data_IF_956966516230
#
_entry.id   IF_956966516230
#
_cell.length_a   1.000
_cell.length_b   1.000
_cell.length_c   1.000
_cell.angle_alpha   90.00
_cell.angle_beta   90.00
_cell.angle_gamma   90.00
#
_symmetry.space_group_name_H-M   'P 1'
#
loop_
_entity.id
_entity.type
_entity.pdbx_description
1 polymer ?
#
# COMPACT_ATOMS: atom_id res chain seq x y z
N UNK A 1 -56.95 39.88 11.56
CA UNK A 1 -55.61 39.51 10.46
C UNK A 1 -54.97 38.61 11.42
N UNK A 2 -55.19 38.07 11.81
CA UNK A 2 -54.23 37.10 13.18
C UNK A 2 -54.66 35.58 13.05
N UNK A 3 -55.91 35.20 12.69
CA UNK A 3 -56.24 33.75 12.70
C UNK A 3 -56.05 32.96 11.51
N UNK A 4 -55.30 33.62 9.93
CA UNK A 4 -54.52 33.28 8.86
C UNK A 4 -53.00 33.08 9.79
N UNK A 5 -52.29 33.83 10.21
CA UNK A 5 -51.37 33.31 10.31
C UNK A 5 -50.80 31.90 11.62
N UNK A 6 -51.69 31.83 12.44
CA UNK A 6 -52.15 30.67 13.43
C UNK A 6 -52.28 29.51 12.74
N UNK A 7 -53.44 29.92 11.64
CA UNK A 7 -53.45 28.74 10.72
C UNK A 7 -52.37 27.70 10.09
N UNK A 8 -51.20 28.50 9.47
CA UNK A 8 -50.31 28.39 8.95
C UNK A 8 -49.26 27.21 9.80
N UNK A 9 -48.47 28.19 11.38
CA UNK A 9 -48.05 27.21 12.13
C UNK A 9 -48.78 25.79 12.42
N UNK A 10 -50.11 25.75 12.87
CA UNK A 10 -50.29 24.41 13.27
C UNK A 10 -50.30 23.78 11.99
N UNK A 11 -50.36 24.03 10.53
CA UNK A 11 -50.24 23.03 9.56
C UNK A 11 -48.74 23.11 9.19
N UNK A 12 -47.59 23.37 9.61
CA UNK A 12 -46.61 23.38 9.48
C UNK A 12 -45.88 22.44 10.48
N UNK A 13 -46.24 22.67 11.81
CA UNK A 13 -45.87 21.53 13.46
C UNK A 13 -46.20 20.33 12.98
N UNK A 14 -47.33 20.26 12.19
CA UNK A 14 -48.19 18.96 11.84
C UNK A 14 -47.40 17.79 10.48
N UNK A 15 -46.79 18.43 9.49
CA UNK A 15 -46.22 17.67 8.40
C UNK A 15 -44.66 18.07 9.80
N UNK A 16 -43.84 18.50 9.94
CA UNK A 16 -42.60 18.32 10.79
C UNK A 16 -42.57 17.00 11.68
N UNK A 17 -43.60 16.81 12.37
CA UNK A 17 -43.89 15.88 13.72
C UNK A 17 -44.15 14.02 12.19
N UNK A 18 -44.71 14.44 11.19
CA UNK A 18 -45.56 13.09 10.60
C UNK A 18 -43.81 12.79 9.56
N UNK A 19 -42.52 13.58 9.15
CA UNK A 19 -41.63 13.45 9.02
C UNK A 19 -40.61 12.75 9.50
N UNK A 20 -40.82 13.26 11.14
CA UNK A 20 -39.65 12.66 11.77
C UNK A 20 -40.49 11.08 12.26
N UNK A 21 -41.81 10.55 12.35
CA UNK A 21 -41.91 9.22 12.73
C UNK A 21 -41.90 8.14 11.19
N UNK A 22 -41.42 9.12 9.71
CA UNK A 22 -41.92 8.02 8.62
C UNK A 22 -40.62 7.39 9.09
N UNK A 23 -39.38 8.15 9.05
CA UNK A 23 -38.17 7.91 9.43
C UNK A 23 -37.39 6.77 10.26
N UNK A 24 -38.62 6.27 11.41
CA UNK A 24 -37.90 5.23 12.00
C UNK A 24 -38.38 3.76 12.04
N UNK A 25 -39.40 4.05 10.98
CA UNK A 25 -39.80 2.85 11.00
C UNK A 25 -39.71 1.83 9.30
N UNK A 26 -38.46 2.05 8.61
CA UNK A 26 -38.36 1.16 7.71
C UNK A 26 -37.10 0.25 8.35
N UNK A 27 -38.32 -0.78 8.14
CA UNK A 27 -37.20 -1.73 8.54
C UNK A 27 -36.12 -2.69 7.26
N UNK A 28 -35.12 -2.91 7.50
CA UNK A 28 -33.78 -3.36 7.14
C UNK A 28 -34.80 -4.57 5.99
N UNK A 29 -34.95 -4.21 4.62
CA UNK A 29 -35.09 -4.69 3.59
C UNK A 29 -34.65 -3.92 2.35
N UNK A 30 -32.87 -3.81 2.21
CA UNK A 30 -31.93 -3.70 1.00
C UNK A 30 -30.86 -3.41 1.55
N UNK A 31 -30.32 -4.24 2.39
CA UNK A 31 -28.80 -4.52 2.81
C UNK A 31 -28.83 -5.21 1.34
N UNK A 32 -27.42 -4.88 0.85
CA UNK A 32 -27.13 -5.39 -0.57
C UNK A 32 -27.19 -6.92 -0.64
N UNK A 33 -27.59 -7.56 -1.21
CA UNK A 33 -27.83 -9.37 -1.77
C UNK A 33 -26.37 -9.16 -1.85
N UNK A 34 -25.44 -9.96 -0.67
CA UNK A 34 -24.28 -11.10 -1.13
C UNK A 34 -24.50 -11.59 -2.48
N UNK A 35 -25.17 -10.99 -3.73
CA UNK A 35 -25.36 -11.59 -4.96
C UNK A 35 -23.93 -11.14 -5.73
N UNK A 36 -23.75 -12.09 -6.17
CA UNK A 36 -22.26 -12.71 -7.32
C UNK A 36 -21.73 -11.86 -7.16
N UNK A 37 -20.59 -12.98 -6.06
CA UNK A 37 -19.34 -12.30 -6.18
C UNK A 37 -18.42 -12.51 -7.17
N UNK A 38 -18.74 -12.01 -8.48
CA UNK A 38 -18.34 -12.24 -10.10
C UNK A 38 -18.83 -11.10 -10.82
N UNK A 39 -17.97 -10.39 -10.46
CA UNK A 39 -17.12 -9.74 -11.37
C UNK A 39 -15.47 -9.81 -10.52
N UNK A 40 -14.84 -10.57 -11.04
CA UNK A 40 -13.20 -10.46 -11.30
C UNK A 40 -12.79 -8.89 -11.47
N UNK A 41 -12.61 -8.05 -10.66
CA UNK A 41 -12.03 -6.59 -10.75
C UNK A 41 -11.15 -6.87 -11.91
N UNK A 42 -11.51 -5.95 -12.96
CA UNK A 42 -10.36 -5.44 -14.10
C UNK A 42 -9.06 -6.39 -13.63
N UNK A 43 -8.63 -7.56 -14.06
CA UNK A 43 -7.33 -7.40 -13.32
C UNK A 43 -6.43 -6.95 -14.30
N UNK A 44 -5.53 -6.39 -13.62
CA UNK A 44 -4.16 -5.51 -14.17
C UNK A 44 -2.93 -6.67 -14.12
N UNK A 45 -2.04 -6.87 -14.86
CA UNK A 45 -0.93 -7.38 -14.80
C UNK A 45 0.32 -6.34 -15.07
N UNK A 46 1.43 -6.16 -14.02
CA UNK A 46 2.16 -5.43 -14.07
C UNK A 46 3.86 -6.26 -14.56
N UNK A 47 3.67 -7.72 -14.22
CA UNK A 47 4.92 -8.28 -14.52
C UNK A 47 4.95 -8.95 -15.83
N UNK A 48 6.14 -8.85 -16.44
CA UNK A 48 6.55 -9.22 -17.64
C UNK A 48 7.25 -10.59 -18.06
N UNK A 49 7.82 -10.80 -16.82
CA UNK A 49 8.51 -12.28 -17.03
C UNK A 49 8.18 -13.56 -15.62
N UNK A 50 8.33 -14.80 -16.22
CA UNK A 50 7.99 -15.80 -15.14
C UNK A 50 8.59 -15.99 -13.68
N UNK A 51 9.41 -15.16 -13.34
CA UNK A 51 10.13 -15.07 -12.16
C UNK A 51 9.98 -13.67 -11.65
N UNK A 52 9.20 -13.03 -10.66
CA UNK A 52 8.59 -12.15 -9.83
C UNK A 52 8.26 -12.68 -8.55
N UNK A 53 9.04 -11.70 -7.55
CA UNK A 53 9.14 -12.28 -6.28
C UNK A 53 9.25 -10.89 -5.24
N UNK A 54 8.47 -11.14 -3.62
CA UNK A 54 8.29 -10.19 -3.05
C UNK A 54 7.35 -8.56 -3.47
N UNK A 55 6.07 -8.98 -3.65
CA UNK A 55 4.96 -7.59 -4.34
C UNK A 55 5.08 -6.96 -2.72
N UNK A 56 4.82 -5.59 -2.91
CA UNK A 56 4.59 -4.74 -1.46
C UNK A 56 3.88 -3.44 -2.07
N UNK A 57 2.53 -3.45 -1.67
CA UNK A 57 1.76 -2.47 -2.08
C UNK A 57 1.66 -1.41 -1.38
N UNK A 58 1.92 0.21 -1.77
CA UNK A 58 1.54 1.42 -1.18
C UNK A 58 0.51 1.67 -1.69
N UNK A 59 0.42 2.68 -1.22
CA UNK A 59 -1.41 3.92 -1.02
C UNK A 59 -1.59 3.94 -2.61
N UNK A 60 -0.51 4.27 -3.39
CA UNK A 60 -1.21 4.61 -4.65
C UNK A 60 0.50 3.88 -5.41
N UNK A 61 0.61 3.17 -4.98
CA UNK A 61 1.72 1.88 -5.86
C UNK A 61 1.97 1.08 -5.64
N UNK A 62 2.75 -0.12 -6.47
CA UNK A 62 3.23 -1.57 -5.87
C UNK A 62 4.71 -1.65 -6.43
N UNK A 63 5.96 -2.24 -5.97
CA UNK A 63 6.56 -2.20 -5.93
C UNK A 63 7.17 -4.24 -5.82
N UNK A 64 8.15 -4.29 -6.87
CA UNK A 64 8.28 -5.98 -6.98
C UNK A 64 9.46 -6.23 -7.38
N UNK A 65 10.38 -7.28 -7.15
CA UNK A 65 11.64 -7.54 -7.45
C UNK A 65 10.83 -8.69 -8.76
N UNK A 66 11.55 -8.51 -10.15
CA UNK A 66 11.29 -9.53 -10.98
C UNK A 66 12.74 -9.49 -12.21
N UNK A 67 12.84 -10.43 -12.68
CA UNK A 67 13.87 -11.27 -13.38
C UNK A 67 13.79 -10.27 -14.81
N UNK A 68 14.43 -9.65 -15.57
CA UNK A 68 14.33 -9.03 -16.99
C UNK A 68 15.40 -8.85 -17.23
N UNK A 69 16.10 -9.52 -18.58
CA UNK A 69 17.17 -9.16 -19.28
C UNK A 69 18.47 -9.57 -19.08
N UNK A 70 18.61 -10.37 -17.87
CA UNK A 70 19.64 -11.44 -17.41
C UNK A 70 19.67 -10.78 -16.05
N UNK A 71 18.95 -10.15 -15.47
CA UNK A 71 19.11 -9.44 -13.75
C UNK A 71 17.49 -9.50 -12.91
N UNK A 72 18.08 -9.85 -12.12
CA UNK A 72 16.79 -9.28 -10.95
C UNK A 72 16.65 -7.67 -10.81
N UNK A 73 15.66 -7.14 -10.80
CA UNK A 73 15.85 -5.70 -10.40
C UNK A 73 14.54 -5.40 -9.75
N UNK A 74 14.64 -4.42 -9.18
CA UNK A 74 13.02 -3.47 -8.09
C UNK A 74 12.32 -2.87 -8.80
N UNK A 75 11.46 -2.90 -9.11
CA UNK A 75 10.00 -2.25 -10.29
C UNK A 75 8.61 -1.65 -9.45
N UNK A 76 8.65 -0.37 -9.71
CA UNK A 76 7.15 0.38 -9.04
C UNK A 76 6.55 0.66 -10.12
N UNK A 77 5.20 0.73 -9.79
CA UNK A 77 4.35 0.85 -10.70
C UNK A 77 3.62 2.37 -10.17
N UNK A 78 3.02 3.09 -10.43
CA UNK A 78 2.46 4.30 -9.98
C UNK A 78 0.86 4.39 -10.53
N UNK A 79 -0.22 3.62 -9.47
CA UNK A 79 -1.65 3.86 -10.14
C UNK A 79 -2.18 4.93 -10.68
N UNK A 80 -1.49 6.53 -10.09
CA UNK A 80 -2.20 7.69 -10.53
C UNK A 80 -1.80 8.26 -11.88
N UNK A 81 -0.26 8.14 -12.25
CA UNK A 81 0.29 8.56 -13.20
C UNK A 81 0.50 7.23 -14.51
N UNK A 82 -0.09 5.98 -13.77
CA UNK A 82 -0.09 5.25 -14.82
C UNK A 82 1.44 4.48 -15.13
N UNK A 83 2.92 4.32 -14.33
CA UNK A 83 3.80 4.73 -15.17
C UNK A 83 5.10 3.42 -14.38
N UNK A 84 5.81 2.55 -14.56
CA UNK A 84 6.48 1.63 -14.60
C UNK A 84 7.86 2.62 -14.16
N UNK A 85 8.75 2.04 -13.44
CA UNK A 85 9.88 2.66 -13.47
C UNK A 85 10.95 1.47 -12.64
N UNK A 86 11.84 1.02 -13.22
CA UNK A 86 12.53 0.38 -12.29
C UNK A 86 13.76 1.44 -11.33
N UNK A 87 13.84 1.08 -9.89
CA UNK A 87 14.50 1.78 -8.85
C UNK A 87 15.62 1.93 -8.63
N UNK A 88 16.33 0.32 -8.60
CA UNK A 88 17.64 0.63 -8.37
C UNK A 88 18.58 0.41 -9.79
N UNK A 89 19.88 1.06 -9.57
CA UNK A 89 20.82 1.32 -10.61
C UNK A 89 21.71 0.04 -10.84
N UNK A 90 21.96 -0.86 -9.80
CA UNK A 90 22.82 -2.04 -9.57
C UNK A 90 21.69 -3.35 -10.21
N UNK A 91 22.20 -4.01 -10.68
CA UNK A 91 21.21 -5.48 -10.28
C UNK A 91 21.75 -6.44 -9.22
N UNK A 92 20.63 -6.30 -8.60
CA UNK A 92 19.87 -6.85 -7.39
C UNK A 92 20.25 -8.56 -7.23
N UNK A 93 21.27 -8.66 -6.22
CA UNK A 93 21.24 -10.44 -5.71
C UNK A 93 19.81 -10.93 -5.50
N UNK A 94 20.46 -12.32 -6.13
CA UNK A 94 18.91 -13.44 -5.77
C UNK A 94 18.54 -13.57 -4.38
N UNK A 95 19.19 -13.51 -3.49
CA UNK A 95 19.04 -13.07 -2.07
C UNK A 95 18.90 -11.73 -1.32
N UNK A 96 18.66 -10.91 -2.39
CA UNK A 96 17.71 -9.41 -2.01
C UNK A 96 16.83 -9.60 -1.10
N UNK A 97 16.55 -8.96 -0.01
CA UNK A 97 15.59 -9.05 0.75
C UNK A 97 14.48 -8.07 0.42
N UNK A 98 13.67 -7.71 0.69
CA UNK A 98 12.52 -6.50 0.27
C UNK A 98 11.91 -6.68 -1.41
N UNK A 99 10.89 -5.54 -1.79
CA UNK A 99 10.82 -4.65 -1.31
C UNK A 99 10.00 -4.75 0.14
N UNK A 100 10.28 -3.90 1.00
CA UNK A 100 9.06 -3.12 1.94
C UNK A 100 9.09 -1.82 1.50
N UNK A 101 7.70 -1.44 1.92
CA UNK A 101 6.91 -0.51 1.89
C UNK A 101 6.39 0.66 2.89
N UNK A 102 6.92 1.75 3.53
CA UNK A 102 5.83 2.60 4.00
C UNK A 102 5.94 4.11 3.87
N UNK A 103 4.40 4.22 3.50
CA UNK A 103 4.78 5.94 3.09
C UNK A 103 4.59 5.82 1.32
N UNK A 104 5.45 7.04 1.37
CA UNK A 104 6.02 7.31 0.07
C UNK A 104 8.03 6.18 -0.78
N UNK A 105 8.11 5.66 0.48
CA UNK A 105 9.44 5.14 0.80
C UNK A 105 9.16 3.72 0.40
N UNK A 106 10.43 2.85 -0.42
CA UNK A 106 10.71 1.82 -0.61
C UNK A 106 11.78 1.46 -0.24
N UNK A 107 12.10 0.58 0.45
CA UNK A 107 12.99 -0.51 1.08
C UNK A 107 13.37 -1.43 0.98
N UNK A 108 15.07 -1.84 0.20
CA UNK A 108 15.56 -3.25 0.29
C UNK A 108 16.84 -3.38 0.95
N UNK A 109 17.20 -4.72 1.00
CA UNK A 109 18.86 -4.72 1.95
C UNK A 109 19.00 -5.46 0.42
N UNK A 110 20.48 -5.26 -0.21
CA UNK A 110 20.81 -6.22 -1.02
C UNK A 110 22.36 -6.60 -0.55
N UNK A 111 22.64 -7.45 -1.36
CA UNK A 111 24.14 -8.05 -1.09
C UNK A 111 24.97 -7.31 -1.50
N UNK A 112 25.92 -6.51 -1.50
CA UNK A 112 27.13 -6.09 -1.73
C UNK A 112 28.77 -6.75 -1.20
N UNK A 113 30.19 -6.42 -1.86
CA UNK A 113 31.10 -7.34 -1.66
C UNK A 113 31.85 -6.45 -0.19
N UNK A 114 31.18 -5.24 0.31
CA UNK A 114 31.52 -4.58 1.47
C UNK A 114 30.23 -5.44 2.62
N UNK A 115 29.66 -6.06 2.19
CA UNK A 115 28.60 -6.95 3.32
C UNK A 115 27.14 -5.91 2.90
N UNK A 116 25.64 -6.54 3.78
CA UNK A 116 24.63 -5.93 3.94
C UNK A 116 24.45 -4.56 3.10
N UNK A 117 23.55 -4.30 1.94
CA UNK A 117 23.17 -2.40 2.12
C UNK A 117 22.02 -2.46 2.28
N UNK A 118 21.43 -1.72 2.90
CA UNK A 118 20.33 -1.07 3.36
C UNK A 118 19.82 0.16 2.24
N UNK A 119 18.88 -0.07 1.78
CA UNK A 119 19.00 1.43 0.82
C UNK A 119 17.13 1.41 1.00
N UNK A 120 16.74 3.21 1.41
CA UNK A 120 15.87 3.79 1.27
C UNK A 120 15.29 4.24 0.14
N UNK A 121 14.18 4.44 -0.85
CA UNK A 121 13.97 5.21 -2.02
C UNK A 121 12.81 6.07 -1.42
N UNK A 122 12.60 7.27 -1.71
CA UNK A 122 11.68 8.63 -1.82
C UNK A 122 11.31 8.16 -3.73
N UNK A 123 10.24 7.87 -3.22
CA UNK A 123 9.25 8.29 -4.61
C UNK A 123 9.04 9.74 -5.06
N UNK A 124 8.50 10.06 -4.03
CA UNK A 124 8.61 11.79 -4.39
C UNK A 124 9.41 12.68 -4.70
N UNK A 125 10.30 12.32 -4.11
CA UNK A 125 11.59 12.72 -4.15
C UNK A 125 12.86 12.32 -5.22
N UNK A 126 12.74 11.14 -6.08
CA UNK A 126 13.26 10.28 -6.55
C UNK A 126 15.32 10.07 -6.14
N UNK A 127 14.88 10.35 -4.75
CA UNK A 127 16.52 10.03 -3.91
C UNK A 127 16.51 8.98 -3.01
N UNK A 128 17.77 8.54 -2.66
CA UNK A 128 17.91 7.23 -2.51
C UNK A 128 19.21 7.59 -1.33
N UNK A 129 18.97 6.62 0.18
CA UNK A 129 19.83 6.69 0.84
C UNK A 129 19.75 5.03 0.83
N UNK A 130 21.68 5.19 1.17
CA UNK A 130 22.32 3.84 1.86
C UNK A 130 22.99 4.28 2.98
N UNK A 131 22.91 2.50 4.02
CA UNK A 131 23.43 2.66 5.27
C UNK A 131 23.96 1.30 5.11
N UNK A 132 24.77 0.95 6.58
CA UNK A 132 25.58 -0.45 6.92
C UNK A 132 25.09 -0.35 8.42
N UNK A 133 25.27 -1.72 8.67
CA UNK A 133 24.77 -2.30 10.01
C UNK A 133 26.28 -2.78 10.35
N UNK A 134 26.12 -2.95 11.46
CA UNK A 134 27.88 -3.51 12.13
C UNK A 134 27.73 -5.74 11.44
N UNK A 135 26.51 -5.60 11.17
CA UNK A 135 26.42 -6.78 11.23
C UNK A 135 26.52 -7.29 10.36
N UNK A 136 27.39 -8.87 9.27
CA UNK A 136 27.84 -9.45 7.86
C UNK A 136 26.68 -9.49 7.67
N UNK A 137 25.27 -9.85 7.72
CA UNK A 137 24.77 -10.61 7.12
C UNK A 137 22.99 -10.50 7.99
N UNK A 138 21.83 -9.50 7.05
CA UNK A 138 20.90 -9.97 7.58
C UNK A 138 19.81 -10.87 7.04
N UNK A 139 18.78 -11.30 7.56
CA UNK A 139 18.37 -12.32 7.42
C UNK A 139 16.40 -12.39 6.38
N UNK A 140 16.03 -10.91 7.62
CA UNK A 140 15.11 -10.04 7.32
C UNK A 140 14.52 -8.88 7.99
N UNK A 141 13.65 -7.86 7.61
CA UNK A 141 13.44 -6.59 7.82
C UNK A 141 12.26 -6.02 8.20
N UNK A 142 11.73 -5.26 8.28
CA UNK A 142 10.81 -4.38 8.41
C UNK A 142 10.53 -3.27 8.94
N UNK A 143 9.96 -2.15 8.30
CA UNK A 143 10.16 -0.61 8.26
C UNK A 143 8.53 -0.56 9.42
N UNK A 144 8.60 0.67 10.19
CA UNK A 144 7.97 1.58 10.80
C UNK A 144 8.39 3.07 10.83
N UNK A 145 8.14 3.93 10.35
CA UNK A 145 7.72 5.07 10.42
C UNK A 145 9.82 5.46 10.34
N UNK A 146 10.50 5.80 11.05
CA UNK A 146 11.63 6.31 10.96
C UNK A 146 12.69 4.57 11.65
N UNK A 147 11.58 3.76 12.27
CA UNK A 147 12.57 2.45 12.31
C UNK A 147 12.75 1.41 11.37
N UNK A 148 13.69 0.59 11.15
CA UNK A 148 13.91 -0.51 10.70
C UNK A 148 14.50 -1.24 11.75
N UNK A 149 13.35 -2.36 11.38
CA UNK A 149 13.83 -3.83 12.31
C UNK A 149 14.41 -4.63 11.59
N UNK A 150 15.22 -5.22 12.46
CA UNK A 150 16.02 -6.47 11.94
C UNK A 150 16.28 -7.65 11.98
N UNK A 151 16.58 -8.82 11.15
CA UNK A 151 16.84 -9.98 12.84
C UNK A 151 18.22 -10.58 12.00
N UNK A 152 19.53 -10.82 13.09
CA UNK A 152 20.71 -11.50 12.30
C UNK A 152 20.71 -12.79 12.92
N UNK A 153 21.60 -13.65 12.58
CA UNK A 153 22.12 -14.71 13.45
C UNK A 153 23.76 -14.44 13.99
N UNK A 154 23.75 -14.40 15.12
CA UNK A 154 25.23 -14.56 16.13
C UNK A 154 25.42 -15.83 15.96
N UNK A 155 26.77 -15.40 15.30
CA UNK A 155 27.64 -16.91 15.17
C UNK A 155 28.24 -16.73 16.79
N UNK A 156 28.04 -17.55 17.80
CA UNK A 156 29.28 -17.74 18.92
C UNK A 156 30.35 -18.79 18.29
N UNK A 157 31.15 -17.89 18.55
CA UNK A 157 32.69 -18.86 18.53
C UNK A 157 32.77 -19.16 20.03
N UNK A 158 33.10 -20.58 19.72
CA UNK A 158 33.65 -21.21 21.12
C UNK A 158 34.62 -21.38 21.48
#
# INVERSE_FOLDING_TARGET
>A
MQKHTLSKLKKAAILISVFLLISIVAPLVNGPSLGNISSAADEIRFTKSAKVAHPALGDNFISWIEYREGAYNLYNYNFQTRVEKKLNKVALASDTLGPVVFQNYVYWVDHAPSGWVFTSYDLNHETYKEWRTEVNRVFGFNVYEKLVVYYFRQSHCL
#
